data_IF_915203762511
#
_entry.id   IF_915203762511
#
_cell.length_a   1.000
_cell.length_b   1.000
_cell.length_c   1.000
_cell.angle_alpha   90.00
_cell.angle_beta   90.00
_cell.angle_gamma   90.00
#
_symmetry.space_group_name_H-M   'P 1'
#
loop_
_entity.id
_entity.type
_entity.pdbx_description
1 polymer ?
#
# COMPACT_ATOMS: atom_id res chain seq x y z
N UNK A 1 -1.16 -11.61 24.94
CA UNK A 1 -2.74 -12.36 25.09
C UNK A 1 -2.81 -11.93 23.45
N UNK A 2 -2.95 -12.09 22.42
CA UNK A 2 -2.61 -13.38 21.31
C UNK A 2 -1.42 -13.56 21.08
N UNK A 3 -0.95 -14.94 21.12
CA UNK A 3 -0.01 -15.83 20.38
C UNK A 3 0.24 -15.61 18.78
N UNK A 4 1.36 -15.28 18.46
CA UNK A 4 1.76 -14.49 17.16
C UNK A 4 1.78 -15.98 16.73
N UNK A 5 0.67 -16.76 16.53
CA UNK A 5 0.49 -18.45 15.57
C UNK A 5 0.90 -17.24 14.06
N UNK A 6 2.48 -17.40 13.26
CA UNK A 6 2.63 -17.61 11.81
C UNK A 6 3.33 -16.03 11.44
N UNK A 7 4.03 -15.54 11.45
CA UNK A 7 4.71 -14.31 11.04
C UNK A 7 5.06 -14.66 9.77
N UNK A 8 4.55 -15.44 8.63
CA UNK A 8 4.83 -15.40 7.65
C UNK A 8 4.80 -14.79 6.01
N UNK A 9 3.51 -13.73 6.65
CA UNK A 9 3.36 -12.80 5.37
C UNK A 9 3.45 -11.77 6.45
N UNK A 10 4.61 -10.30 5.58
CA UNK A 10 4.65 -9.22 5.87
C UNK A 10 5.24 -8.32 4.61
N UNK A 11 4.43 -7.15 4.88
CA UNK A 11 5.52 -5.77 4.26
C UNK A 11 5.90 -4.67 4.71
N UNK A 12 6.86 -4.15 4.42
CA UNK A 12 7.44 -2.92 5.32
C UNK A 12 8.07 -2.13 3.95
N UNK A 13 8.33 -0.49 4.44
CA UNK A 13 8.76 0.07 3.85
C UNK A 13 8.51 1.71 4.31
N UNK A 14 8.42 2.83 3.46
CA UNK A 14 7.99 4.26 3.93
C UNK A 14 7.31 4.40 2.07
N UNK A 15 6.33 5.23 2.63
CA UNK A 15 4.63 5.44 1.50
C UNK A 15 4.97 6.94 1.40
N UNK A 16 5.24 7.46 0.46
CA UNK A 16 4.65 8.80 -0.02
C UNK A 16 4.25 9.67 -1.17
N UNK A 17 3.65 10.84 -1.00
CA UNK A 17 3.34 11.28 -2.31
C UNK A 17 4.11 11.96 -2.80
N UNK A 18 4.23 11.98 -4.47
CA UNK A 18 4.85 13.12 -5.00
C UNK A 18 4.04 13.35 -6.16
N UNK A 19 4.28 14.86 -5.95
CA UNK A 19 3.17 15.38 -7.37
C UNK A 19 4.00 15.76 -8.46
N UNK A 20 3.63 15.42 -9.83
CA UNK A 20 3.76 15.40 -10.80
C UNK A 20 3.90 16.89 -11.47
N UNK A 21 4.53 17.06 -12.61
CA UNK A 21 4.65 18.13 -13.84
C UNK A 21 3.36 18.54 -14.08
N UNK A 22 2.73 17.52 -14.76
CA UNK A 22 1.55 17.45 -15.33
C UNK A 22 0.21 17.62 -14.42
N UNK A 23 0.51 17.66 -12.68
CA UNK A 23 -0.39 18.03 -11.68
C UNK A 23 -1.04 16.82 -11.12
N UNK A 24 -1.12 15.19 -11.75
CA UNK A 24 -1.07 13.95 -11.21
C UNK A 24 -0.41 14.02 -9.44
N UNK A 25 -0.63 13.13 -9.22
CA UNK A 25 0.06 12.45 -7.62
C UNK A 25 0.48 11.02 -8.30
N UNK A 26 1.70 10.77 -7.65
CA UNK A 26 2.08 9.27 -7.56
C UNK A 26 2.38 8.89 -6.03
N UNK A 27 2.35 7.43 -5.68
CA UNK A 27 2.20 6.87 -4.40
C UNK A 27 3.91 6.53 -4.90
N UNK A 28 4.73 6.85 -4.10
CA UNK A 28 6.02 6.31 -3.95
C UNK A 28 6.20 5.12 -2.80
N UNK A 29 6.61 4.12 -3.01
CA UNK A 29 6.53 3.36 -2.00
C UNK A 29 8.64 3.16 -2.04
N UNK A 30 9.21 3.26 -0.67
CA UNK A 30 10.65 2.86 -0.84
C UNK A 30 11.39 2.45 0.65
N UNK A 31 12.19 1.87 0.08
CA UNK A 31 13.42 0.79 1.21
C UNK A 31 12.42 -0.33 1.40
N UNK A 32 11.38 -0.98 0.43
CA UNK A 32 9.98 -1.93 0.28
C UNK A 32 10.62 -2.98 0.17
N UNK A 33 9.98 -4.01 1.07
CA UNK A 33 9.91 -5.52 1.45
C UNK A 33 8.67 -5.99 1.50
N UNK A 34 8.50 -7.02 0.84
CA UNK A 34 7.55 -8.00 1.50
C UNK A 34 7.90 -9.53 1.22
N UNK A 35 7.17 -10.59 2.08
CA UNK A 35 6.80 -11.97 1.62
C UNK A 35 6.16 -12.08 0.20
N UNK A 36 6.50 -13.02 -0.05
CA UNK A 36 5.77 -13.14 -1.36
C UNK A 36 4.39 -14.16 -1.20
N UNK A 37 3.21 -13.17 -2.02
CA UNK A 37 1.95 -13.61 -2.43
C UNK A 37 1.40 -13.96 -3.46
N UNK A 38 0.03 -14.52 -3.41
CA UNK A 38 -0.28 -14.51 -4.78
C UNK A 38 -1.21 -13.72 -5.56
N UNK A 39 -1.60 -13.05 -5.05
CA UNK A 39 -2.40 -11.72 -5.40
C UNK A 39 -2.25 -10.59 -4.60
N UNK A 40 -1.43 -10.27 -4.67
CA UNK A 40 -1.01 -8.88 -3.95
C UNK A 40 -1.15 -7.64 -4.42
N UNK A 41 -1.62 -6.64 -3.85
CA UNK A 41 -2.18 -5.28 -4.32
C UNK A 41 -1.90 -4.15 -3.23
N UNK A 42 -1.26 -3.15 -3.81
CA UNK A 42 -1.47 -1.79 -3.37
C UNK A 42 -2.97 -0.79 -3.21
N UNK A 43 -2.88 -0.53 -1.60
CA UNK A 43 -4.12 -0.01 -1.98
C UNK A 43 -4.37 1.60 -1.05
N UNK A 44 -4.87 2.23 -1.11
CA UNK A 44 -5.07 3.44 -0.27
C UNK A 44 -6.41 3.11 0.64
N UNK A 45 -6.18 3.39 1.78
CA UNK A 45 -7.76 2.99 2.66
C UNK A 45 -7.68 3.46 3.71
N UNK A 46 -8.99 3.56 4.13
CA UNK A 46 -9.41 4.68 5.46
C UNK A 46 -8.81 3.90 6.84
N UNK A 47 -8.83 2.64 6.63
CA UNK A 47 -8.36 1.67 7.58
C UNK A 47 -7.49 0.80 7.47
N UNK A 48 -7.22 -0.31 8.55
CA UNK A 48 -6.38 -1.90 7.93
C UNK A 48 -7.00 -2.76 7.95
N UNK A 49 -8.00 -2.33 7.59
CA UNK A 49 -9.41 -3.87 7.38
C UNK A 49 -9.69 -3.87 5.43
N UNK A 50 -9.22 -2.41 4.62
CA UNK A 50 -9.64 -2.85 3.16
C UNK A 50 -11.01 -2.47 3.93
N UNK A 51 -11.99 -2.00 4.20
CA UNK A 51 -13.37 -1.64 4.06
C UNK A 51 -14.10 -0.60 3.02
N UNK A 52 -12.89 0.19 2.88
CA UNK A 52 -12.97 1.71 1.86
C UNK A 52 -11.50 2.00 1.53
N UNK A 53 -11.73 1.79 0.23
CA UNK A 53 -10.33 1.65 -0.34
C UNK A 53 -9.95 1.90 -1.78
N UNK A 54 -9.10 2.60 -2.54
CA UNK A 54 -8.97 3.12 -4.23
C UNK A 54 -7.73 1.58 -4.03
N UNK A 55 -7.95 1.44 -4.99
CA UNK A 55 -6.73 0.04 -5.61
C UNK A 55 -6.10 0.79 -6.67
N UNK A 56 -4.80 0.79 -6.66
CA UNK A 56 -3.72 1.36 -7.20
C UNK A 56 -3.04 0.40 -7.93
N UNK A 57 -3.52 -0.70 -7.99
CA UNK A 57 -3.00 -2.05 -9.07
C UNK A 57 -2.04 -3.02 -7.95
N UNK A 58 -2.19 -4.14 -8.80
CA UNK A 58 -0.96 -5.51 -8.31
C UNK A 58 0.33 -4.84 -8.10
N UNK A 59 1.17 -5.26 -6.68
CA UNK A 59 2.10 -5.03 -6.62
C UNK A 59 3.05 -5.79 -7.10
N UNK A 60 3.97 -4.38 -8.20
CA UNK A 60 5.17 -4.52 -8.88
C UNK A 60 6.53 -5.66 -8.74
N UNK A 61 6.42 -6.12 -7.60
CA UNK A 61 8.03 -6.39 -7.03
C UNK A 61 7.61 -6.35 -5.25
N UNK A 62 8.22 -7.63 -5.14
CA UNK A 62 8.08 -8.10 -3.68
C UNK A 62 9.11 -7.22 -2.94
N UNK A 63 9.97 -6.31 -4.14
CA UNK A 63 11.64 -5.75 -3.30
C UNK A 63 11.77 -4.61 -4.13
N UNK A 64 12.47 -3.80 -3.42
CA UNK A 64 12.62 -2.27 -4.19
C UNK A 64 11.70 -1.09 -4.08
N UNK A 65 11.93 -0.08 -4.84
CA UNK A 65 11.51 0.99 -4.70
C UNK A 65 10.10 1.23 -6.08
N UNK A 66 8.87 1.60 -5.82
CA UNK A 66 8.06 1.53 -6.44
C UNK A 66 7.09 2.98 -6.94
N UNK A 67 6.67 2.77 -8.18
CA UNK A 67 5.54 3.91 -8.02
C UNK A 67 4.23 3.80 -8.62
N UNK A 68 2.97 4.30 -7.93
CA UNK A 68 1.36 3.64 -8.29
C UNK A 68 0.60 5.24 -8.66
N UNK A 69 0.51 5.14 -9.84
CA UNK A 69 -0.43 6.44 -9.79
C UNK A 69 -2.01 6.65 -8.98
N UNK A 70 -1.46 7.59 -8.66
CA UNK A 70 -2.71 8.10 -7.94
C UNK A 70 -4.00 8.42 -8.66
N UNK A 71 -5.39 8.01 -8.69
CA UNK A 71 -6.77 8.53 -9.45
C UNK A 71 -6.48 9.78 -9.04
N UNK A 72 -6.77 10.69 -10.09
CA UNK A 72 -7.33 12.23 -10.17
C UNK A 72 -8.56 12.00 -9.60
N UNK A 73 -8.03 13.21 -8.73
CA UNK A 73 -9.69 13.86 -7.39
C UNK A 73 -9.61 12.56 -5.88
N UNK A 74 -8.40 11.79 -5.77
CA UNK A 74 -8.47 11.09 -4.56
C UNK A 74 -8.29 12.09 -3.32
N UNK A 75 -9.11 11.92 -2.49
CA UNK A 75 -9.19 12.66 -1.52
C UNK A 75 -8.16 11.68 -0.54
N UNK A 76 -6.79 12.39 -0.75
CA UNK A 76 -5.61 12.28 0.08
C UNK A 76 -5.75 12.08 1.51
N UNK A 77 -7.02 12.93 2.30
CA UNK A 77 -7.29 13.49 3.77
C UNK A 77 -7.89 12.41 4.12
N UNK A 78 -9.07 11.24 3.42
CA UNK A 78 -9.36 10.38 3.82
C UNK A 78 -9.03 9.17 3.66
N UNK A 79 -8.51 9.26 2.48
CA UNK A 79 -7.46 7.85 2.15
C UNK A 79 -5.92 7.68 2.64
N UNK A 80 -5.98 7.93 3.85
CA UNK A 80 -4.11 8.16 4.54
C UNK A 80 -3.50 6.75 4.69
N UNK A 81 -3.99 5.90 4.78
CA UNK A 81 -3.38 4.70 4.80
C UNK A 81 -2.91 3.78 3.48
N UNK A 82 -1.66 3.42 3.24
CA UNK A 82 -1.22 2.63 2.16
C UNK A 82 -1.84 0.99 3.13
N UNK A 83 -2.39 0.08 1.70
CA UNK A 83 -2.08 -1.16 2.00
C UNK A 83 -1.65 -2.04 1.71
N UNK A 84 -0.69 -3.23 1.65
CA UNK A 84 -0.07 -3.96 1.02
C UNK A 84 -1.36 -5.32 1.15
N UNK A 85 -2.16 -5.30 0.24
CA UNK A 85 -3.24 -6.35 0.79
C UNK A 85 -3.55 -7.72 -0.35
N UNK A 86 -3.56 -8.99 0.25
CA UNK A 86 -3.60 -9.90 -0.47
C UNK A 86 -4.99 -10.34 -0.54
N UNK A 87 -5.67 -10.18 -1.77
CA UNK A 87 -6.89 -10.20 -1.99
C UNK A 87 -7.08 -11.48 -2.09
N UNK A 88 -6.91 -12.52 -2.81
CA UNK A 88 -7.00 -13.89 -2.77
C UNK A 88 -7.17 -14.56 -1.42
N UNK A 89 -6.87 -13.92 -0.50
CA UNK A 89 -6.94 -14.23 0.93
C UNK A 89 -7.63 -13.25 1.77
N UNK A 90 -7.95 -12.55 1.66
CA UNK A 90 -8.31 -11.30 2.39
C UNK A 90 -7.59 -10.86 3.28
N UNK A 91 -6.38 -10.67 3.71
CA UNK A 91 -5.49 -10.26 4.26
C UNK A 91 -4.44 -9.43 4.45
N UNK A 92 -4.04 -8.74 4.96
CA UNK A 92 -3.37 -7.56 5.59
C UNK A 92 -1.43 -8.00 5.20
N UNK A 93 -0.63 -7.60 4.93
CA UNK A 93 0.95 -7.98 5.05
C UNK A 93 1.39 -6.46 5.60
N UNK A 94 1.28 -5.58 5.32
CA UNK A 94 1.68 -4.69 6.25
C UNK A 94 0.67 -3.09 5.72
N UNK A 95 1.23 -2.06 6.20
CA UNK A 95 0.42 -0.94 6.18
C UNK A 95 1.46 -0.14 6.41
N UNK A 96 1.28 1.42 5.70
CA UNK A 96 1.96 2.62 6.73
C UNK A 96 1.21 4.02 6.02
N UNK A 97 1.43 5.04 7.18
CA UNK A 97 0.86 6.28 6.42
C UNK A 97 1.30 6.68 5.56
N UNK A 98 0.50 7.45 4.68
CA UNK A 98 1.28 8.43 3.36
C UNK A 98 1.80 9.32 4.34
N UNK A 99 2.99 9.79 3.44
CA UNK A 99 3.75 11.48 4.40
C UNK A 99 4.04 12.21 2.70
N UNK A 100 3.63 13.72 2.41
CA UNK A 100 4.55 14.27 1.73
C UNK A 100 6.16 14.07 2.06
N UNK A 101 6.20 14.16 0.25
CA UNK A 101 7.56 14.46 0.14
C UNK A 101 8.61 15.66 -0.05
#
# INVERSE_FOLDING_TARGET
MIEDFNNFWYAQGDAYTIPLEDGSDVLRLENFESTNGPDLYVYLATDDKATDFVSLGELKANKGNQNYDIPDNTDLTKYSNVLIWCKAFGVLFGSAEISPQ
#
